data_IF_014086284650
#
_entry.id   IF_014086284650
#
_cell.length_a   1.000
_cell.length_b   1.000
_cell.length_c   1.000
_cell.angle_alpha   90.00
_cell.angle_beta   90.00
_cell.angle_gamma   90.00
#
_symmetry.space_group_name_H-M   'P 1'
#
loop_
_entity.id
_entity.type
_entity.pdbx_description
1 polymer ?
#
# COMPACT_ATOMS: atom_id res chain seq x y z
N UNK A 1 3.52 -15.14 -15.27
CA UNK A 1 1.68 -15.04 -14.78
C UNK A 1 1.70 -13.67 -14.39
N UNK A 2 0.44 -12.91 -15.20
CA UNK A 2 -0.14 -11.80 -15.19
C UNK A 2 -1.21 -12.23 -14.69
N UNK A 3 -1.67 -11.84 -13.43
CA UNK A 3 -3.54 -11.78 -13.20
C UNK A 3 -3.97 -10.06 -12.82
N UNK A 4 -5.51 -10.44 -13.39
CA UNK A 4 -5.70 -9.12 -13.53
C UNK A 4 -7.18 -9.00 -13.07
N UNK A 5 -7.49 -7.81 -12.02
CA UNK A 5 -8.69 -7.30 -11.62
C UNK A 5 -8.74 -6.34 -10.62
N UNK A 6 -10.06 -6.58 -9.53
CA UNK A 6 -10.33 -5.74 -8.81
C UNK A 6 -9.16 -5.40 -7.85
N UNK A 7 -8.94 -4.39 -7.07
CA UNK A 7 -7.65 -4.35 -6.26
C UNK A 7 -8.63 -4.95 -4.80
N UNK A 8 -9.90 -4.50 -4.48
CA UNK A 8 -11.12 -5.02 -3.99
C UNK A 8 -11.25 -6.33 -3.50
N UNK A 9 -10.82 -7.07 -4.73
CA UNK A 9 -10.41 -9.07 -4.45
C UNK A 9 -9.31 -9.18 -4.24
N UNK A 10 -8.10 -8.36 -4.21
CA UNK A 10 -7.13 -8.68 -4.07
C UNK A 10 -6.26 -9.77 -3.57
N UNK A 11 -6.93 -10.56 -1.97
CA UNK A 11 -6.65 -11.85 -1.73
C UNK A 11 -7.47 -12.70 -2.43
N UNK A 12 -8.50 -12.79 -2.87
CA UNK A 12 -9.18 -13.95 -3.38
C UNK A 12 -8.14 -14.10 -4.89
N UNK A 13 -8.52 -12.99 -5.70
CA UNK A 13 -7.35 -13.00 -6.84
C UNK A 13 -6.22 -13.32 -6.87
N UNK A 14 -5.40 -13.29 -5.59
CA UNK A 14 -3.95 -13.84 -5.36
C UNK A 14 -4.15 -15.49 -4.91
N UNK A 15 -5.17 -15.64 -3.99
CA UNK A 15 -5.74 -17.24 -3.63
C UNK A 15 -5.78 -18.05 -5.34
N UNK A 16 -6.59 -17.50 -6.01
CA UNK A 16 -6.83 -18.28 -7.11
C UNK A 16 -5.90 -18.55 -7.75
N UNK A 17 -4.39 -17.27 -7.81
CA UNK A 17 -3.40 -17.68 -8.52
C UNK A 17 -2.37 -18.90 -8.35
N UNK A 18 -2.47 -19.53 -7.42
CA UNK A 18 -1.60 -20.42 -6.68
C UNK A 18 -0.27 -19.79 -6.78
N UNK A 19 0.03 -18.93 -6.30
CA UNK A 19 1.36 -18.39 -6.64
C UNK A 19 2.26 -18.41 -4.99
N UNK A 20 1.34 -18.84 -3.73
CA UNK A 20 1.53 -19.26 -2.69
C UNK A 20 1.86 -17.97 -2.03
N UNK A 21 3.12 -17.54 -1.06
CA UNK A 21 3.02 -16.54 0.39
C UNK A 21 3.36 -15.48 -0.43
N UNK A 22 3.10 -14.08 -0.47
CA UNK A 22 3.40 -13.02 -0.76
C UNK A 22 4.72 -12.23 0.28
N UNK A 23 5.60 -11.97 -0.65
CA UNK A 23 7.29 -11.79 -0.07
C UNK A 23 7.28 -10.03 0.41
N UNK A 24 6.46 -9.68 -1.12
CA UNK A 24 6.72 -8.15 -1.36
C UNK A 24 5.11 -7.73 -1.98
N UNK A 25 4.87 -6.84 -1.74
CA UNK A 25 3.67 -5.86 -2.32
C UNK A 25 4.10 -4.56 -2.82
N UNK A 26 3.70 -3.90 -4.10
CA UNK A 26 4.25 -2.96 -4.36
C UNK A 26 3.14 -2.06 -4.57
N UNK A 27 2.71 -0.96 -4.23
CA UNK A 27 1.63 -0.33 -4.42
C UNK A 27 1.46 0.92 -4.80
N UNK A 28 0.98 1.23 -6.20
CA UNK A 28 0.82 2.06 -7.34
C UNK A 28 -0.20 3.12 -6.90
N UNK A 29 -1.66 2.76 -6.26
CA UNK A 29 -3.05 2.99 -6.42
C UNK A 29 -2.83 4.56 -5.23
N UNK A 30 -3.51 5.20 -6.44
CA UNK A 30 -4.00 7.05 -5.59
C UNK A 30 -4.74 6.87 -4.38
N UNK A 31 -4.22 6.63 -3.45
CA UNK A 31 -5.09 6.67 -2.06
C UNK A 31 -5.47 7.85 -1.26
N UNK A 32 -4.80 8.87 -1.78
CA UNK A 32 -4.87 10.41 -1.61
C UNK A 32 -6.55 11.13 -2.62
N UNK A 33 -6.21 10.27 -3.77
CA UNK A 33 -7.86 10.73 -4.38
C UNK A 33 -9.06 9.40 -4.65
N UNK A 34 -8.73 8.42 -3.53
CA UNK A 34 -9.64 6.78 -3.97
C UNK A 34 -10.27 8.07 -2.99
N UNK A 35 -11.98 7.55 -2.90
CA UNK A 35 -13.04 7.15 -1.93
C UNK A 35 -12.43 7.14 -0.85
N UNK A 36 -12.51 7.14 0.40
CA UNK A 36 -11.95 6.40 1.90
C UNK A 36 -12.81 5.33 1.80
N UNK A 37 -13.85 4.63 1.44
CA UNK A 37 -14.25 3.43 1.56
C UNK A 37 -13.95 2.83 0.40
N UNK A 38 -13.65 2.60 -0.47
CA UNK A 38 -12.68 2.52 -1.37
C UNK A 38 -11.19 1.91 -1.20
N UNK A 39 -10.92 3.10 -0.75
CA UNK A 39 -9.15 2.65 0.03
C UNK A 39 -9.12 1.69 1.73
N UNK A 40 -10.15 1.97 2.13
CA UNK A 40 -10.85 1.15 2.98
C UNK A 40 -10.30 -0.56 2.81
N UNK A 41 -11.37 -0.85 2.13
CA UNK A 41 -11.38 -2.04 0.96
C UNK A 41 -10.35 -2.54 0.76
N UNK A 42 -9.86 -1.91 -0.08
CA UNK A 42 -8.68 -2.14 -0.55
C UNK A 42 -7.24 -2.50 0.45
N UNK A 43 -6.96 -1.39 1.63
CA UNK A 43 -6.17 -1.95 2.73
C UNK A 43 -6.77 -3.06 3.60
N UNK A 44 -8.22 -3.18 3.89
CA UNK A 44 -8.34 -4.90 4.20
C UNK A 44 -8.06 -5.96 3.15
N UNK A 45 -7.86 -5.85 2.26
CA UNK A 45 -7.46 -6.44 1.38
C UNK A 45 -5.78 -7.38 0.94
N UNK A 46 -5.21 -5.94 0.90
CA UNK A 46 -3.57 -5.94 1.48
C UNK A 46 -3.33 -6.46 3.11
N UNK A 47 -4.17 -6.11 3.92
CA UNK A 47 -4.16 -6.43 5.33
C UNK A 47 -4.09 -8.66 5.60
N UNK A 48 -4.84 -9.01 5.01
CA UNK A 48 -4.84 -10.42 4.72
C UNK A 48 -3.81 -10.99 3.71
N UNK A 49 -2.68 -10.40 3.40
CA UNK A 49 -1.82 -10.90 2.80
C UNK A 49 -0.35 -10.51 3.33
N UNK A 50 -0.67 -9.39 4.33
CA UNK A 50 0.89 -8.85 4.66
C UNK A 50 1.21 -9.75 6.19
N UNK A 51 1.45 -10.81 5.97
CA UNK A 51 2.03 -12.28 6.61
C UNK A 51 3.19 -11.57 6.90
N UNK A 52 3.77 -12.60 8.68
CA UNK A 52 5.07 -12.27 9.05
C UNK A 52 6.47 -11.29 7.95
N UNK A 53 6.99 -12.51 6.82
CA UNK A 53 8.19 -11.49 6.21
C UNK A 53 7.33 -10.86 4.80
N UNK A 54 6.72 -10.06 4.82
CA UNK A 54 5.99 -9.74 3.50
C UNK A 54 6.29 -8.35 4.19
N UNK A 55 6.82 -7.61 2.80
CA UNK A 55 7.08 -6.14 3.08
C UNK A 55 6.34 -5.48 1.86
N UNK A 56 5.70 -4.25 2.51
CA UNK A 56 4.61 -3.41 1.65
C UNK A 56 5.31 -1.79 1.48
N UNK A 57 5.21 -1.37 0.50
CA UNK A 57 5.64 -0.39 -0.41
C UNK A 57 4.94 -0.10 -1.50
N UNK A 58 4.88 1.60 -0.99
CA UNK A 58 4.05 2.98 -1.95
C UNK A 58 4.66 3.86 -1.75
N UNK A 59 4.19 4.46 -2.80
CA UNK A 59 5.06 6.06 -2.99
C UNK A 59 3.73 7.19 -2.18
N UNK A 60 3.98 8.24 -2.04
CA UNK A 60 3.45 9.40 -2.02
C UNK A 60 3.74 10.64 -2.00
N UNK A 61 3.58 11.42 -3.55
CA UNK A 61 3.60 12.72 -3.49
C UNK A 61 3.83 13.49 -2.74
N UNK A 62 5.08 14.38 -2.81
CA UNK A 62 5.37 15.36 -1.64
C UNK A 62 4.22 16.45 -1.24
N UNK A 63 3.86 16.69 -2.29
CA UNK A 63 2.14 17.60 -2.69
C UNK A 63 1.38 17.19 -1.76
N UNK A 64 0.78 15.97 -1.82
CA UNK A 64 -0.35 15.38 -1.12
C UNK A 64 0.32 14.56 0.16
N UNK A 65 1.43 14.43 0.68
CA UNK A 65 1.85 14.12 1.83
C UNK A 65 1.04 14.64 3.09
N UNK A 66 0.56 15.75 3.50
CA UNK A 66 -0.03 16.13 4.49
C UNK A 66 -1.59 16.10 4.22
N UNK A 67 -1.72 16.13 2.90
CA UNK A 67 -3.81 15.52 2.93
C UNK A 67 -4.08 14.47 3.81
N UNK A 68 -5.60 15.61 4.59
CA UNK A 68 -6.23 14.26 5.42
C UNK A 68 -6.35 12.86 4.89
N UNK A 69 -6.03 12.06 3.34
CA UNK A 69 -6.32 11.20 3.35
C UNK A 69 -5.17 10.48 3.38
N UNK A 70 -4.49 11.01 2.90
CA UNK A 70 -2.83 10.54 3.07
C UNK A 70 -2.05 10.60 4.99
N UNK A 71 -3.12 11.33 5.48
CA UNK A 71 -2.44 11.23 6.89
C UNK A 71 -3.53 9.70 7.62
N UNK A 72 -4.69 9.62 7.01
CA UNK A 72 -5.44 8.56 7.60
C UNK A 72 -4.82 7.29 7.20
N UNK A 73 -4.51 6.87 5.45
CA UNK A 73 -3.91 5.76 5.07
C UNK A 73 -2.30 5.67 6.09
N UNK A 74 -1.66 7.01 6.56
CA UNK A 74 -0.37 6.81 7.35
C UNK A 74 -1.10 5.89 8.75
N UNK A 75 -1.86 6.68 9.06
CA UNK A 75 -2.38 5.92 10.25
C UNK A 75 -2.82 4.97 10.37
N UNK A 76 -4.00 4.42 9.65
CA UNK A 76 -4.67 2.89 9.35
C UNK A 76 -3.02 2.05 9.08
N UNK A 77 -2.00 2.41 8.55
CA UNK A 77 -0.35 1.56 8.29
C UNK A 77 0.46 1.42 9.68
N UNK A 78 -0.09 2.74 10.23
CA UNK A 78 0.58 2.96 11.51
C UNK A 78 0.29 1.76 12.55
N UNK A 79 -1.22 2.13 12.94
CA UNK A 79 -1.81 1.00 13.60
C UNK A 79 -1.47 -0.12 13.94
N UNK A 80 -1.51 -0.72 12.61
CA UNK A 80 -1.16 -1.97 12.70
C UNK A 80 0.25 -3.00 12.34
N UNK A 81 1.29 -1.57 11.35
CA UNK A 81 2.67 -2.49 11.23
C UNK A 81 3.54 -1.50 11.89
N UNK A 82 3.09 -0.53 12.81
CA UNK A 82 4.27 0.87 13.26
C UNK A 82 4.38 1.99 11.86
N UNK A 83 5.27 2.23 12.46
CA UNK A 83 5.95 3.28 11.67
C UNK A 83 6.49 3.04 10.36
N UNK A 84 6.34 3.80 8.88
CA UNK A 84 6.72 3.01 7.87
C UNK A 84 8.27 3.82 8.04
N UNK A 85 9.23 3.35 7.64
CA UNK A 85 10.22 3.56 6.70
C UNK A 85 10.09 4.39 5.51
N UNK A 86 10.34 5.94 5.88
CA UNK A 86 10.12 6.61 4.91
C UNK A 86 11.89 6.97 4.10
N UNK A 87 11.43 6.72 2.55
CA UNK A 87 13.00 7.58 2.09
C UNK A 87 13.35 8.93 1.58
N UNK A 88 14.62 9.36 1.71
CA UNK A 88 14.88 10.30 1.17
C UNK A 88 13.69 11.12 -0.02
N UNK A 89 13.46 12.05 0.37
CA UNK A 89 12.64 13.17 -1.73
C UNK A 89 13.11 12.67 -2.34
N UNK A 90 12.48 12.05 -3.53
CA UNK A 90 13.03 11.65 -4.41
C UNK A 90 12.30 12.62 -5.78
N UNK A 91 13.15 13.61 -6.02
CA UNK A 91 13.32 14.68 -6.92
C UNK A 91 13.14 14.23 -8.44
N UNK A 92 13.95 13.27 -9.10
CA UNK A 92 13.76 12.70 -9.98
C UNK A 92 12.85 11.74 -10.34
N UNK A 93 11.96 11.70 -9.26
CA UNK A 93 9.96 11.33 -9.81
C UNK A 93 9.41 12.97 -10.23
N UNK A 94 8.78 13.39 -10.70
CA UNK A 94 7.96 14.14 -11.37
C UNK A 94 6.62 13.62 -11.08
N UNK A 95 5.55 14.54 -10.18
CA UNK A 95 5.84 15.20 -9.10
C UNK A 95 7.04 14.26 -7.96
N UNK A 96 8.09 15.25 -7.39
CA UNK A 96 8.65 14.66 -6.16
C UNK A 96 7.42 13.69 -4.95
N UNK A 97 8.31 12.19 -4.78
CA UNK A 97 8.02 11.47 -3.79
C UNK A 97 8.13 11.02 -2.94
N UNK A 98 7.80 10.61 -1.53
CA UNK A 98 8.32 9.67 -0.71
C UNK A 98 8.22 8.03 -1.81
N UNK A 99 8.94 7.45 -1.04
CA UNK A 99 8.35 6.02 -0.56
C UNK A 99 8.20 5.43 0.97
N UNK A 100 7.21 4.81 1.16
CA UNK A 100 7.08 4.52 2.50
C UNK A 100 6.77 3.05 2.58
N UNK A 101 7.41 2.28 3.48
CA UNK A 101 7.93 0.91 3.66
C UNK A 101 7.36 0.59 5.23
N UNK A 102 6.26 -0.12 4.91
CA UNK A 102 6.00 -1.42 6.29
C UNK A 102 6.77 -2.41 6.03
N UNK A 103 6.58 -3.33 7.62
CA UNK A 103 7.24 -5.11 7.32
C UNK A 103 5.91 -5.59 8.06
N UNK A 104 4.90 -6.87 7.43
CA UNK A 104 3.69 -7.31 7.83
C UNK A 104 4.18 -8.15 9.34
N UNK A 105 3.67 -8.37 9.82
CA UNK A 105 3.76 -8.97 11.58
C UNK A 105 2.57 -10.99 11.33
#
# INVERSE_FOLDING_TARGET
NIVTGDATSLAEIHRRSGLGRVGYIVCCLPFVSLPNEVGGKILGEVEKLMTEGCMFRMYQYAHGYYSPSAIKLRDFMRKRYGRSRRSPLIVKNIPPAYTLTWLGR
#
